data_IF_843252438503
#
_entry.id   IF_843252438503
#
_cell.length_a   1.000
_cell.length_b   1.000
_cell.length_c   1.000
_cell.angle_alpha   90.00
_cell.angle_beta   90.00
_cell.angle_gamma   90.00
#
_symmetry.space_group_name_H-M   'P 1'
#
loop_
_entity.id
_entity.type
_entity.pdbx_description
1 polymer ?
#
# COMPACT_ATOMS: atom_id res chain seq x y z
N UNK A 1 -29.44 -6.19 3.50
CA UNK A 1 -27.95 -6.24 4.50
C UNK A 1 -27.31 -7.35 4.43
N UNK A 2 -27.74 -8.76 4.52
CA UNK A 2 -26.70 -10.39 4.10
C UNK A 2 -25.71 -9.79 2.91
N UNK A 3 -26.25 -9.85 1.64
CA UNK A 3 -25.62 -9.18 0.48
C UNK A 3 -24.33 -8.73 0.08
N UNK A 4 -24.20 -7.64 1.04
CA UNK A 4 -23.21 -7.00 1.08
C UNK A 4 -21.99 -7.33 1.49
N UNK A 5 -22.33 -8.16 2.56
CA UNK A 5 -20.75 -8.54 3.34
C UNK A 5 -19.95 -9.22 2.54
N UNK A 6 -20.66 -10.54 1.76
CA UNK A 6 -20.05 -11.16 0.90
C UNK A 6 -19.30 -10.93 -0.46
N UNK A 7 -20.04 -9.41 -0.56
CA UNK A 7 -18.89 -9.12 -1.89
C UNK A 7 -17.46 -8.60 -1.23
N UNK A 8 -17.63 -7.96 0.02
CA UNK A 8 -16.35 -7.40 0.27
C UNK A 8 -15.07 -7.75 0.16
N UNK A 9 -15.32 -9.23 0.58
CA UNK A 9 -13.89 -9.95 -0.13
C UNK A 9 -13.20 -9.79 -1.59
N UNK A 10 -14.27 -9.88 -2.44
CA UNK A 10 -14.48 -10.16 -3.52
C UNK A 10 -13.82 -8.86 -4.78
N UNK A 11 -14.46 -7.56 -3.84
CA UNK A 11 -14.14 -6.17 -4.52
C UNK A 11 -12.50 -6.21 -4.27
N UNK A 12 -11.85 -6.35 -2.96
CA UNK A 12 -10.30 -6.29 -3.01
C UNK A 12 -9.71 -7.33 -4.01
N UNK A 13 -10.21 -8.88 -4.14
CA UNK A 13 -9.46 -9.76 -5.05
C UNK A 13 -9.77 -9.02 -6.61
N UNK A 14 -10.60 -8.21 -6.79
CA UNK A 14 -11.47 -7.50 -8.02
C UNK A 14 -9.81 -6.56 -8.63
N UNK A 15 -10.01 -5.48 -7.36
CA UNK A 15 -9.16 -4.93 -7.61
C UNK A 15 -7.14 -5.32 -7.36
N UNK A 16 -7.31 -6.18 -7.13
CA UNK A 16 -6.03 -7.35 -7.17
C UNK A 16 -5.62 -7.39 -8.47
N UNK A 17 -6.72 -8.11 -9.32
CA UNK A 17 -6.62 -8.45 -10.84
C UNK A 17 -6.50 -7.13 -11.13
N UNK A 18 -7.58 -5.96 -10.78
CA UNK A 18 -6.89 -4.92 -12.13
C UNK A 18 -5.03 -4.27 -11.10
N UNK A 19 -5.17 -4.05 -10.19
CA UNK A 19 -3.64 -4.07 -10.27
C UNK A 19 -2.29 -4.86 -10.75
N UNK A 20 -2.38 -5.90 -11.06
CA UNK A 20 -1.87 -7.14 -11.96
C UNK A 20 -1.56 -6.33 -13.32
N UNK A 21 -2.82 -6.55 -13.89
CA UNK A 21 -3.06 -5.97 -15.27
C UNK A 21 -2.49 -4.97 -15.54
N UNK A 22 -2.76 -3.42 -14.58
CA UNK A 22 -2.32 -2.62 -14.97
C UNK A 22 -0.38 -2.41 -14.83
N UNK A 23 -0.16 -3.11 -14.09
CA UNK A 23 1.57 -3.57 -13.64
C UNK A 23 1.82 -4.29 -15.06
N UNK A 24 1.23 -5.14 -15.46
CA UNK A 24 1.25 -5.66 -17.10
C UNK A 24 1.83 -4.86 -17.98
N UNK A 25 0.45 -3.91 -18.15
CA UNK A 25 0.22 -2.86 -19.08
C UNK A 25 1.57 -1.81 -18.43
N UNK A 26 1.97 -1.32 -17.56
CA UNK A 26 2.73 -0.16 -17.36
C UNK A 26 4.30 -1.42 -17.99
N UNK A 27 4.56 -2.31 -17.64
CA UNK A 27 5.88 -3.09 -17.83
C UNK A 27 6.22 -3.02 -19.62
N UNK A 28 5.35 -3.19 -20.35
CA UNK A 28 5.32 -2.88 -21.44
C UNK A 28 5.51 -1.71 -22.31
N UNK A 29 5.77 -0.42 -21.03
CA UNK A 29 5.99 0.68 -22.11
C UNK A 29 7.02 1.08 -21.79
N UNK A 30 8.06 0.05 -20.94
CA UNK A 30 9.52 0.65 -20.63
C UNK A 30 10.19 0.47 -21.92
N UNK A 31 10.92 1.78 -21.71
CA UNK A 31 12.21 2.24 -20.93
C UNK A 31 11.12 3.37 -20.23
N UNK A 32 10.15 4.18 -20.81
CA UNK A 32 10.10 5.15 -20.22
C UNK A 32 10.10 5.72 -19.01
N UNK A 33 10.57 6.75 -17.85
CA UNK A 33 10.69 6.89 -16.86
C UNK A 33 9.91 6.81 -15.57
N UNK A 34 9.83 5.92 -14.85
CA UNK A 34 8.94 5.47 -13.44
C UNK A 34 8.32 4.51 -13.62
N UNK A 35 8.04 4.26 -15.00
CA UNK A 35 7.29 2.91 -15.44
C UNK A 35 7.51 1.53 -14.29
N UNK A 36 8.82 1.35 -13.99
CA UNK A 36 9.34 0.04 -13.60
C UNK A 36 8.92 0.47 -12.10
N UNK A 37 9.21 1.52 -11.23
CA UNK A 37 8.82 1.90 -9.65
C UNK A 37 7.46 1.48 -9.94
N UNK A 38 6.86 2.37 -10.93
CA UNK A 38 5.26 2.12 -11.23
C UNK A 38 4.64 0.59 -10.89
N UNK A 39 5.43 0.00 -12.27
CA UNK A 39 4.74 -1.98 -12.33
C UNK A 39 4.89 -2.49 -10.83
N UNK A 40 6.33 -2.51 -10.13
CA UNK A 40 6.47 -3.06 -8.69
C UNK A 40 5.48 -2.30 -8.05
N UNK A 41 4.86 -1.04 -7.75
CA UNK A 41 3.92 -0.46 -6.96
C UNK A 41 2.81 -0.85 -7.36
N UNK A 42 2.13 -1.85 -8.40
CA UNK A 42 0.96 -2.53 -8.64
C UNK A 42 0.88 -3.77 -8.38
N UNK A 43 2.25 -4.26 -8.50
CA UNK A 43 2.45 -5.78 -7.93
C UNK A 43 2.24 -5.74 -6.20
N UNK A 44 3.26 -5.17 -5.92
CA UNK A 44 2.82 -4.56 -3.91
C UNK A 44 1.20 -4.70 -3.72
N UNK A 45 0.81 -3.64 -4.38
CA UNK A 45 -0.73 -3.14 -3.97
C UNK A 45 -1.92 -4.59 -4.84
N UNK A 46 -1.61 -5.36 -5.50
CA UNK A 46 -2.11 -6.66 -5.80
C UNK A 46 -1.81 -7.78 -4.57
N UNK A 47 -0.76 -7.98 -4.03
CA UNK A 47 -0.16 -8.71 -2.79
C UNK A 47 -0.75 -7.92 -1.85
N UNK A 48 -1.26 -6.97 -1.61
CA UNK A 48 -2.06 -6.38 -0.34
C UNK A 48 -3.11 -6.29 -0.51
N UNK A 49 -3.56 -6.14 -1.81
CA UNK A 49 -5.29 -6.21 -1.58
C UNK A 49 -5.83 -7.90 -1.85
N UNK A 50 -5.17 -8.76 -2.62
CA UNK A 50 -5.51 -9.80 -2.46
C UNK A 50 -5.10 -11.06 -1.21
N UNK A 51 -4.42 -10.80 -1.04
CA UNK A 51 -3.54 -11.03 0.51
C UNK A 51 -5.23 -10.45 1.66
N UNK A 52 -5.40 -9.05 1.92
CA UNK A 52 -6.28 -8.82 2.59
C UNK A 52 -7.66 -9.43 1.98
N UNK A 53 -8.34 -9.44 1.16
CA UNK A 53 -9.37 -10.08 0.64
C UNK A 53 -9.37 -11.22 1.07
N UNK A 54 -8.40 -12.44 1.30
CA UNK A 54 -8.12 -13.25 2.07
C UNK A 54 -8.53 -13.61 3.33
N UNK A 55 -7.58 -13.11 3.74
CA UNK A 55 -7.11 -12.69 5.27
C UNK A 55 -9.05 -12.38 6.24
N UNK A 56 -10.05 -11.55 5.26
CA UNK A 56 -11.59 -11.16 5.98
C UNK A 56 -11.67 -12.44 5.74
N UNK A 57 -11.96 -13.26 4.74
CA UNK A 57 -12.90 -14.19 4.46
C UNK A 57 -12.42 -15.81 5.18
N UNK A 58 -11.39 -15.91 5.88
CA UNK A 58 -10.56 -17.19 6.26
C UNK A 58 -11.18 -16.79 8.04
N UNK A 59 -11.58 -18.32 8.32
CA UNK A 59 -11.60 -17.97 10.26
C UNK A 59 -10.74 -17.83 10.88
N UNK A 60 -9.79 -18.90 10.87
CA UNK A 60 -8.46 -19.07 11.96
C UNK A 60 -7.98 -17.96 12.06
N UNK A 61 -7.57 -17.77 13.55
CA UNK A 61 -6.78 -16.53 13.88
C UNK A 61 -5.05 -17.12 12.64
N UNK A 62 -4.46 -18.24 13.37
CA UNK A 62 -3.35 -18.21 12.33
C UNK A 62 -3.29 -18.45 11.44
N UNK A 63 -4.02 -18.66 10.62
CA UNK A 63 -4.28 -18.41 9.14
C UNK A 63 -4.01 -17.33 8.79
N UNK A 64 -4.95 -16.36 9.65
CA UNK A 64 -4.82 -14.75 9.34
C UNK A 64 -3.44 -14.23 9.53
N UNK A 65 -2.89 -14.58 10.94
CA UNK A 65 -1.62 -14.16 10.77
C UNK A 65 -0.70 -14.29 9.50
N UNK A 66 -0.50 -15.85 9.23
CA UNK A 66 0.11 -16.18 8.23
C UNK A 66 0.02 -15.20 6.88
N UNK A 67 -1.19 -15.09 6.54
CA UNK A 67 -1.65 -13.93 5.58
C UNK A 67 -1.37 -12.72 5.60
N UNK A 68 -1.70 -12.32 6.78
CA UNK A 68 -1.12 -10.89 7.29
C UNK A 68 0.39 -10.58 6.73
N UNK A 69 0.97 -11.67 7.69
CA UNK A 69 2.82 -11.67 7.20
C UNK A 69 3.17 -11.49 5.50
N UNK A 70 2.03 -12.11 4.37
CA UNK A 70 2.63 -11.88 2.75
C UNK A 70 2.14 -10.48 2.63
N UNK A 71 0.90 -10.54 3.14
CA UNK A 71 0.30 -8.96 3.16
C UNK A 71 1.80 -7.42 3.32
N UNK A 72 1.99 -8.14 4.26
CA UNK A 72 2.83 -7.26 4.94
C UNK A 72 3.84 -6.67 3.76
N UNK A 73 4.68 -7.65 3.00
CA UNK A 73 4.98 -7.51 2.30
C UNK A 73 4.94 -6.21 0.86
N UNK A 74 3.71 -6.21 0.25
CA UNK A 74 2.79 -5.01 -0.23
C UNK A 74 2.53 -3.78 0.73
N UNK A 75 2.50 -3.76 1.76
CA UNK A 75 2.29 -2.84 2.73
C UNK A 75 3.72 -1.88 2.40
N UNK A 76 4.67 -2.82 2.85
CA UNK A 76 5.71 -2.41 2.78
C UNK A 76 6.79 -1.63 1.79
N UNK A 77 5.79 -2.60 0.85
CA UNK A 77 6.86 -2.25 -0.83
C UNK A 77 6.21 -0.71 -1.49
N UNK A 78 4.93 -1.03 -1.17
CA UNK A 78 4.00 0.68 -2.42
C UNK A 78 5.15 1.70 -1.99
N UNK A 79 5.06 2.30 -0.52
CA UNK A 79 5.50 3.61 -0.12
C UNK A 79 6.64 3.60 -0.91
N UNK A 80 8.14 2.33 -0.82
CA UNK A 80 9.06 2.75 -1.60
C UNK A 80 9.14 2.86 -2.93
N UNK A 81 8.33 1.53 -3.30
CA UNK A 81 8.50 2.02 -4.92
C UNK A 81 7.08 3.51 -5.61
N UNK A 82 6.81 4.03 -5.01
CA UNK A 82 6.05 5.09 -5.13
C UNK A 82 7.22 6.49 -5.17
N UNK A 83 7.92 6.06 -4.05
CA UNK A 83 8.76 7.53 -3.81
C UNK A 83 10.38 6.78 -5.00
N UNK A 84 10.27 6.01 -5.18
CA UNK A 84 11.64 5.59 -6.63
C UNK A 84 10.66 6.41 -7.86
N UNK A 85 9.31 5.91 -7.81
CA UNK A 85 8.27 6.26 -9.32
C UNK A 85 8.45 7.73 -8.67
N UNK A 86 8.42 8.73 -7.80
CA UNK A 86 8.56 10.26 -7.93
C UNK A 86 9.79 10.73 -8.28
N UNK A 87 10.80 10.08 -7.62
CA UNK A 87 12.04 10.72 -8.21
C UNK A 87 12.42 10.53 -9.91
N UNK A 88 11.79 9.04 -10.17
CA UNK A 88 12.19 8.76 -11.79
C UNK A 88 11.15 10.05 -12.23
N UNK A 89 10.07 9.97 -12.33
CA UNK A 89 9.16 10.69 -13.10
C UNK A 89 9.61 12.15 -12.64
N UNK A 90 9.94 12.28 -11.55
CA UNK A 90 10.42 14.09 -11.62
C UNK A 90 12.28 14.44 -12.58
N UNK A 91 12.49 13.10 -12.60
CA UNK A 91 13.78 13.84 -13.55
C UNK A 91 14.88 13.65 -12.11
N UNK A 92 14.61 12.94 -11.18
CA UNK A 92 15.82 12.75 -10.06
C UNK A 92 16.22 11.36 -9.75
N UNK A 93 16.21 10.95 -11.22
CA UNK A 93 16.79 9.36 -10.82
C UNK A 93 18.17 9.17 -10.68
N UNK A 94 19.29 10.24 -10.83
CA UNK A 94 20.46 10.26 -10.66
C UNK A 94 20.85 10.03 -9.37
N UNK A 95 19.37 10.42 -8.04
CA UNK A 95 19.47 10.60 -6.83
C UNK A 95 19.55 8.74 -6.51
N UNK A 96 18.60 8.01 -7.12
CA UNK A 96 18.90 6.19 -7.50
C UNK A 96 19.99 5.82 -7.73
N UNK A 97 21.07 5.94 -6.65
CA UNK A 97 22.42 5.25 -6.51
C UNK A 97 21.97 3.81 -5.91
N UNK A 98 22.98 2.59 -6.09
CA UNK A 98 23.00 0.93 -5.25
C UNK A 98 22.94 1.56 -3.97
N UNK A 99 24.03 2.44 -3.24
CA UNK A 99 23.47 2.76 -1.95
C UNK A 99 22.43 3.35 -1.22
N UNK A 100 21.81 4.65 -2.29
CA UNK A 100 20.89 5.38 -1.46
C UNK A 100 19.45 3.89 -1.76
N UNK A 101 19.21 3.02 -2.58
CA UNK A 101 18.14 2.20 -2.56
C UNK A 101 18.81 1.20 -1.36
N UNK A 102 19.93 0.58 -1.27
CA UNK A 102 19.86 -0.17 -0.01
C UNK A 102 19.63 0.33 1.23
N UNK A 103 19.91 1.88 1.12
CA UNK A 103 19.60 2.52 2.12
C UNK A 103 17.82 2.85 2.72
N UNK A 104 17.30 3.26 1.50
CA UNK A 104 15.87 3.63 1.49
C UNK A 104 14.96 1.75 1.81
N UNK A 105 15.59 0.91 1.12
CA UNK A 105 15.15 -0.29 1.28
C UNK A 105 15.05 -1.33 2.88
N UNK A 106 16.80 -1.07 3.62
CA UNK A 106 17.00 -1.59 4.48
C UNK A 106 15.96 -1.48 5.94
N UNK A 107 15.21 -0.28 5.87
CA UNK A 107 13.61 0.19 6.60
C UNK A 107 12.64 -1.12 6.85
N UNK A 108 12.07 -0.60 5.33
CA UNK A 108 11.33 -1.78 5.24
C UNK A 108 11.24 -3.32 5.14
N UNK A 109 12.83 -3.58 4.82
CA UNK A 109 13.23 -5.10 4.85
C UNK A 109 12.92 -5.50 6.52
N UNK A 110 13.75 -4.65 7.45
CA UNK A 110 13.45 -4.80 8.91
C UNK A 110 12.09 -4.52 9.40
N UNK A 111 11.58 -3.87 8.93
CA UNK A 111 10.12 -4.04 9.11
C UNK A 111 9.50 -5.40 8.52
N UNK A 112 9.31 -5.86 7.66
CA UNK A 112 9.43 -7.29 7.45
C UNK A 112 9.89 -8.58 8.03
N UNK A 113 11.47 -8.55 8.38
CA UNK A 113 11.39 -9.28 9.58
C UNK A 113 10.85 -9.00 10.90
N UNK A 114 10.54 -7.94 11.23
CA UNK A 114 9.87 -7.76 12.52
C UNK A 114 8.44 -8.47 12.81
N UNK A 115 7.68 -7.98 11.96
CA UNK A 115 5.99 -9.00 10.75
C UNK A 115 6.37 -10.70 11.11
N UNK A 116 7.47 -10.66 10.52
CA UNK A 116 7.44 -12.37 10.56
C UNK A 116 8.10 -12.91 11.74
N UNK A 117 8.63 -12.42 12.62
CA UNK A 117 8.88 -12.61 13.93
C UNK A 117 8.67 -12.02 14.69
N UNK A 118 7.03 -11.94 14.75
CA UNK A 118 6.42 -10.93 15.57
C UNK A 118 6.15 -11.80 16.63
N UNK A 119 5.57 -13.06 16.63
CA UNK A 119 5.78 -13.85 17.68
C UNK A 119 6.02 -14.14 18.78
N UNK A 120 7.48 -13.71 18.64
CA UNK A 120 8.48 -13.89 19.30
C UNK A 120 8.77 -12.52 20.56
N UNK A 121 8.35 -11.31 20.22
CA UNK A 121 8.59 -10.51 20.91
C UNK A 121 7.27 -9.58 20.75
N UNK A 122 6.46 -9.18 19.97
CA UNK A 122 5.26 -8.55 20.01
C UNK A 122 5.70 -6.93 19.97
N UNK A 123 6.19 -6.97 19.20
CA UNK A 123 6.74 -5.18 19.00
C UNK A 123 5.90 -4.82 17.32
N UNK A 124 5.39 -5.50 16.51
CA UNK A 124 4.50 -4.78 15.73
C UNK A 124 3.19 -4.69 16.32
N UNK A 125 2.33 -5.95 16.31
CA UNK A 125 1.40 -6.09 17.10
C UNK A 125 1.33 -7.05 18.37
N UNK A 126 0.16 -7.18 18.84
CA UNK A 126 -0.06 -8.22 19.73
C UNK A 126 -1.86 -7.78 20.07
N UNK A 127 -2.02 -8.60 21.17
CA UNK A 127 -3.60 -8.97 21.40
C UNK A 127 -4.34 -9.47 20.33
N UNK A 128 -3.82 -10.58 19.47
CA UNK A 128 -4.20 -10.71 18.40
C UNK A 128 -5.79 -11.24 18.41
N UNK A 129 -6.97 -10.84 18.23
CA UNK A 129 -8.53 -11.48 18.18
C UNK A 129 -8.88 -11.58 16.81
N UNK A 130 -10.21 -12.26 16.64
CA UNK A 130 -11.11 -12.27 15.18
C UNK A 130 -12.86 -12.03 15.74
N UNK A 131 -12.61 -10.52 15.04
CA UNK A 131 -13.99 -9.83 15.54
C UNK A 131 -14.67 -10.22 14.43
N UNK A 132 -16.43 -10.93 14.75
CA UNK A 132 -17.17 -11.28 13.50
C UNK A 132 -18.10 -10.61 13.13
N UNK A 133 -18.37 -9.56 12.11
CA UNK A 133 -19.43 -8.72 11.32
C UNK A 133 -20.19 -9.67 10.67
N UNK A 134 -21.31 -10.20 10.91
CA UNK A 134 -21.97 -10.72 9.82
C UNK A 134 -21.38 -12.07 9.65
N UNK A 135 -20.86 -12.24 8.30
CA UNK A 135 -20.23 -12.47 7.37
C UNK A 135 -18.55 -12.99 7.32
N UNK A 136 -18.37 -11.55 7.67
CA UNK A 136 -16.80 -11.38 7.67
C UNK A 136 -16.24 -11.82 8.94
N UNK A 137 -14.87 -12.01 8.72
CA UNK A 137 -13.69 -12.64 10.31
C UNK A 137 -13.04 -11.20 9.88
N UNK A 138 -12.76 -10.75 11.06
CA UNK A 138 -12.10 -9.55 10.86
C UNK A 138 -11.03 -10.07 11.82
N UNK A 139 -9.48 -9.61 11.54
CA UNK A 139 -8.37 -9.69 12.32
C UNK A 139 -8.68 -7.74 13.19
N UNK A 140 -8.61 -8.40 14.40
CA UNK A 140 -8.22 -6.96 15.17
C UNK A 140 -6.91 -6.87 16.02
N UNK A 141 -5.93 -6.56 15.99
CA UNK A 141 -4.70 -6.13 16.92
C UNK A 141 -4.54 -5.14 17.42
N UNK A 142 -3.70 -5.25 18.77
CA UNK A 142 -3.11 -3.72 19.45
C UNK A 142 -1.74 -3.43 18.35
N UNK A 143 -1.63 -2.27 17.66
CA UNK A 143 0.06 -1.66 17.13
C UNK A 143 0.74 -1.64 18.39
N UNK A 144 2.24 -2.14 18.24
CA UNK A 144 3.21 -1.96 18.38
C UNK A 144 3.99 -1.10 18.58
N UNK A 145 4.98 -0.77 19.38
CA UNK A 145 5.99 0.65 19.01
C UNK A 145 6.52 0.47 17.55
N UNK A 146 6.75 -0.81 17.41
CA UNK A 146 8.01 -1.24 15.56
C UNK A 146 6.55 -0.66 14.31
N UNK A 147 5.61 -1.00 14.84
CA UNK A 147 5.01 -0.70 13.65
C UNK A 147 4.46 1.13 13.82
N UNK A 148 4.38 1.58 14.97
CA UNK A 148 4.48 3.09 14.64
C UNK A 148 5.92 3.66 14.19
N UNK A 149 6.93 3.03 14.19
CA UNK A 149 8.24 3.04 13.87
C UNK A 149 8.16 3.24 12.46
N UNK A 150 8.01 2.13 12.15
CA UNK A 150 7.38 1.56 10.63
C UNK A 150 6.26 3.01 9.92
N UNK A 151 5.16 3.16 10.83
CA UNK A 151 4.37 3.86 9.95
C UNK A 151 5.16 5.32 9.76
N UNK A 152 5.91 6.20 10.76
CA UNK A 152 6.26 7.26 10.69
C UNK A 152 7.28 7.17 9.48
N UNK A 153 7.82 6.44 9.03
CA UNK A 153 9.09 5.81 7.96
C UNK A 153 8.21 5.81 6.73
N UNK A 154 7.12 5.53 6.68
CA UNK A 154 5.87 5.36 5.65
C UNK A 154 5.62 6.57 5.21
N UNK A 155 5.20 7.34 6.21
CA UNK A 155 4.59 8.87 5.81
C UNK A 155 5.37 9.76 5.42
N UNK A 156 6.74 9.92 6.28
CA UNK A 156 7.61 10.44 5.93
C UNK A 156 8.00 10.20 4.17
N UNK A 157 8.37 8.92 3.64
CA UNK A 157 8.85 8.95 1.94
C UNK A 157 7.22 9.28 1.09
N UNK A 158 6.80 9.33 1.71
CA UNK A 158 5.41 9.27 0.67
C UNK A 158 4.59 10.57 0.65
N UNK A 159 5.10 11.56 2.03
CA UNK A 159 4.79 12.77 1.81
C UNK A 159 6.31 13.55 1.50
N UNK A 160 7.64 12.79 1.44
CA UNK A 160 8.58 13.27 0.31
C UNK A 160 8.04 13.22 -1.29
N UNK A 161 7.71 11.91 -1.54
CA UNK A 161 7.12 11.65 -2.96
C UNK A 161 6.11 12.81 -3.33
N UNK A 162 5.19 12.87 -2.45
CA UNK A 162 4.18 14.12 -2.80
C UNK A 162 4.52 15.48 -2.65
N UNK A 163 5.48 16.16 -2.16
CA UNK A 163 5.92 17.39 -2.34
C UNK A 163 6.83 17.19 -3.28
N UNK A 164 7.68 16.03 -4.12
CA UNK A 164 8.46 16.22 -5.42
C UNK A 164 7.72 16.46 -6.36
N UNK A 165 6.30 15.54 -6.36
CA UNK A 165 5.40 15.18 -7.28
C UNK A 165 4.60 16.87 -7.54
N UNK A 166 4.11 17.69 -6.63
CA UNK A 166 3.78 19.29 -6.25
C UNK A 166 4.28 20.04 -6.89
N UNK A 167 6.12 20.07 -6.68
CA UNK A 167 6.96 20.99 -7.23
C UNK A 167 6.97 20.74 -9.04
N UNK A 168 7.17 19.36 -9.13
CA UNK A 168 6.81 19.31 -10.07
C UNK A 168 5.49 19.94 -11.29
N UNK A 169 4.18 19.69 -10.48
CA UNK A 169 3.30 19.98 -10.85
C UNK A 169 3.44 21.45 -11.18
N UNK A 170 3.87 21.85 -10.47
CA UNK A 170 3.90 23.87 -10.52
C UNK A 170 4.63 24.29 -11.92
N UNK A 171 5.48 23.33 -12.34
CA UNK A 171 6.43 23.64 -13.38
C UNK A 171 6.30 23.10 -14.97
N UNK A 172 5.36 22.06 -14.93
CA UNK A 172 4.83 21.28 -15.91
C UNK A 172 3.43 22.25 -17.10
N UNK A 173 3.52 22.11 -18.20
CA UNK A 173 2.37 22.38 -19.13
C UNK A 173 1.07 21.64 -18.72
N UNK A 174 0.17 22.18 -19.42
CA UNK A 174 -1.14 21.91 -18.89
C UNK A 174 -1.81 20.19 -19.00
N UNK A 175 -1.08 19.36 -19.82
CA UNK A 175 -1.66 17.86 -20.08
C UNK A 175 -0.55 17.33 -19.11
N UNK A 176 0.34 17.52 -18.96
CA UNK A 176 1.30 16.71 -17.74
C UNK A 176 0.60 16.73 -16.36
N UNK A 177 0.01 18.30 -16.21
CA UNK A 177 -0.58 18.95 -14.97
C UNK A 177 -1.70 17.92 -14.57
N UNK A 178 -2.91 17.59 -15.36
CA UNK A 178 -3.46 16.79 -15.09
C UNK A 178 -3.26 15.46 -14.70
N UNK A 179 -2.39 14.75 -15.12
CA UNK A 179 -1.95 13.07 -15.08
C UNK A 179 -0.96 13.36 -13.66
N UNK A 180 -0.21 14.26 -13.37
CA UNK A 180 0.28 14.52 -11.93
C UNK A 180 -0.81 15.20 -10.54
N UNK A 181 -1.82 15.65 -11.25
CA UNK A 181 -3.10 15.77 -10.26
C UNK A 181 -3.79 14.42 -9.68
N UNK A 182 -4.01 13.07 -10.86
CA UNK A 182 -4.11 11.94 -10.83
C UNK A 182 -3.77 10.97 -9.48
N UNK A 183 -2.06 11.36 -9.70
CA UNK A 183 -1.34 10.92 -8.79
C UNK A 183 -1.42 11.36 -7.60
N UNK A 184 -1.51 12.45 -7.50
CA UNK A 184 -1.43 13.21 -6.13
C UNK A 184 -2.63 12.78 -5.40
N UNK A 185 -3.91 13.27 -5.83
CA UNK A 185 -5.19 12.92 -5.76
C UNK A 185 -5.26 11.71 -4.75
N UNK A 186 -4.96 10.38 -5.81
CA UNK A 186 -4.53 8.81 -5.45
C UNK A 186 -4.09 8.93 -3.89
N UNK A 187 -2.68 9.54 -3.80
CA UNK A 187 -1.66 9.40 -2.70
C UNK A 187 -2.45 10.03 -1.78
N UNK A 188 -3.66 11.28 -1.15
CA UNK A 188 -3.86 11.41 -0.61
C UNK A 188 -5.00 10.91 -0.13
N UNK A 189 -5.61 10.19 -1.09
CA UNK A 189 -7.06 8.73 -0.88
C UNK A 189 -6.31 8.57 -0.35
N UNK A 190 -5.09 7.43 -0.72
CA UNK A 190 -4.40 6.90 0.12
C UNK A 190 -3.62 6.60 1.68
N UNK A 191 -3.51 7.83 1.66
CA UNK A 191 -2.75 8.81 2.99
C UNK A 191 -4.20 8.37 4.35
N UNK A 192 -5.37 9.44 3.43
CA UNK A 192 -6.43 9.45 3.92
C UNK A 192 -7.00 8.03 4.60
N UNK A 193 -6.82 7.01 3.96
CA UNK A 193 -7.91 5.56 3.99
C UNK A 193 -6.79 5.09 5.45
N UNK A 194 -5.40 5.31 4.82
CA UNK A 194 -4.68 4.24 5.75
C UNK A 194 -5.03 5.40 7.27
N UNK A 195 -5.07 6.76 7.32
CA UNK A 195 -5.25 7.36 8.74
C UNK A 195 -6.38 6.81 9.36
N UNK A 196 -7.57 6.88 8.42
CA UNK A 196 -9.05 6.63 9.16
C UNK A 196 -9.28 5.51 9.27
N UNK A 197 -8.33 4.11 8.80
CA UNK A 197 -8.29 2.86 9.46
C UNK A 197 -7.90 2.86 10.76
N UNK A 198 -6.51 3.36 10.82
CA UNK A 198 -5.70 3.11 12.19
C UNK A 198 -6.49 4.00 13.36
N UNK A 199 -6.89 5.20 13.05
CA UNK A 199 -7.99 5.94 13.90
C UNK A 199 -9.49 5.56 14.35
N UNK A 200 -10.24 4.43 13.64
CA UNK A 200 -11.09 3.55 13.40
C UNK A 200 -12.42 4.33 12.57
N UNK A 201 -11.82 4.81 11.72
CA UNK A 201 -13.34 5.95 11.36
C UNK A 201 -13.39 4.96 9.48
N UNK A 202 -13.38 3.36 9.70
CA UNK A 202 -13.36 3.00 7.98
C UNK A 202 -14.95 2.99 7.86
N UNK A 203 -15.24 3.42 6.95
CA UNK A 203 -16.74 2.96 6.29
C UNK A 203 -17.34 1.73 7.23
N UNK A 204 -16.81 0.39 7.11
CA UNK A 204 -16.86 -0.62 7.96
C UNK A 204 -16.39 -0.63 8.87
N UNK A 205 -16.42 -0.83 10.36
CA UNK A 205 -16.00 -1.30 11.31
C UNK A 205 -14.76 -2.36 11.52
N UNK A 206 -13.50 -1.75 11.46
CA UNK A 206 -12.43 -3.24 11.26
C UNK A 206 -12.53 -3.65 10.34
N UNK A 207 -12.34 -2.90 8.89
CA UNK A 207 -12.02 -3.32 7.36
C UNK A 207 -11.47 -2.11 6.56
N UNK A 208 -9.99 -2.12 6.83
CA UNK A 208 -9.20 -1.35 5.89
C UNK A 208 -9.56 -1.40 4.29
N UNK A 209 -9.48 -0.13 4.12
CA UNK A 209 -10.23 0.00 2.64
C UNK A 209 -8.74 0.69 2.18
N UNK A 210 -7.70 0.90 2.59
CA UNK A 210 -6.61 1.51 1.73
C UNK A 210 -5.83 1.02 0.51
N UNK A 211 -6.03 -0.20 0.40
CA UNK A 211 -6.15 -1.11 -0.99
C UNK A 211 -6.76 -0.43 -1.71
N UNK A 212 -8.06 -0.15 -1.45
CA UNK A 212 -8.85 0.38 -2.51
C UNK A 212 -8.94 1.73 -2.63
N UNK A 213 -8.67 2.25 -2.20
CA UNK A 213 -8.34 4.18 -2.31
C UNK A 213 -7.21 4.49 -3.21
N UNK A 214 -6.33 3.43 -3.07
CA UNK A 214 -5.42 3.46 -4.36
C UNK A 214 -5.45 3.48 -5.63
N UNK A 215 -6.40 3.07 -5.97
CA UNK A 215 -7.43 2.80 -7.37
C UNK A 215 -7.30 3.91 -8.10
N UNK A 216 -7.68 5.31 -7.35
CA UNK A 216 -7.88 6.60 -8.58
C UNK A 216 -5.93 7.06 -8.97
N UNK A 217 -4.43 6.88 -8.09
CA UNK A 217 -3.19 6.93 -8.47
C UNK A 217 -3.15 5.95 -9.22
N UNK A 218 -3.67 4.56 -9.15
CA UNK A 218 -3.55 3.34 -10.27
C UNK A 218 -3.60 3.89 -11.74
N UNK A 219 -5.21 4.62 -12.11
CA UNK A 219 -6.00 4.97 -13.21
C UNK A 219 -5.23 6.10 -13.18
N UNK A 220 -4.67 7.26 -12.85
CA UNK A 220 -4.03 8.15 -13.19
C UNK A 220 -2.25 8.71 -13.56
N UNK A 221 -2.05 7.44 -13.80
CA UNK A 221 -0.48 6.79 -13.82
C UNK A 221 -0.51 6.02 -14.93
N UNK A 222 -1.84 5.29 -15.63
CA UNK A 222 -1.60 4.44 -16.63
C UNK A 222 -2.29 4.78 -18.00
#
# INVERSE_FOLDING_TARGET
MLRFEFAVPFIFILAATFYVLLGLYAWRKRPAAGVVSFAWTMLCMAIWSFTYGLEIFLPPLATKLMVLNVEYIGIAGVPVFIFFFALEYTGRSHLITSGFRALVWAFPAFALLLAWTNPLHHLMWGMETVTRLGTLSLLSVRFGVAFWVHMFFIFSIVITAGILLIMDFMQQPGAMRLQISFVILGLLFSFTGTASFILGFSPIPGVDFTPLYFLPTAIGIA
#
